data_IF_113576826547
#
_entry.id   IF_113576826547
#
_cell.length_a   1.000
_cell.length_b   1.000
_cell.length_c   1.000
_cell.angle_alpha   90.00
_cell.angle_beta   90.00
_cell.angle_gamma   90.00
#
_symmetry.space_group_name_H-M   'P 1'
#
loop_
_entity.id
_entity.type
_entity.pdbx_description
1 polymer ?
#
# COMPACT_ATOMS: atom_id res chain seq x y z
N UNK A 1 -1.05 9.95 11.61
CA UNK A 1 0.06 8.57 11.09
C UNK A 1 1.25 9.08 10.60
N UNK A 2 2.16 8.92 11.45
CA UNK A 2 3.50 9.28 10.47
C UNK A 2 3.48 8.85 8.81
N UNK A 3 4.25 9.09 8.07
CA UNK A 3 4.12 8.39 6.99
C UNK A 3 5.26 7.20 6.86
N UNK A 4 5.90 6.70 7.88
CA UNK A 4 7.09 5.83 8.33
C UNK A 4 6.11 4.32 8.66
N UNK A 5 4.96 5.04 9.16
CA UNK A 5 3.96 3.56 9.51
C UNK A 5 3.19 3.11 8.68
N UNK A 6 2.84 4.31 7.31
CA UNK A 6 2.16 3.88 6.46
C UNK A 6 2.91 2.84 5.37
N UNK A 7 4.11 3.31 5.50
CA UNK A 7 5.23 2.75 4.85
C UNK A 7 5.46 1.30 5.07
N UNK A 8 5.78 0.63 6.61
CA UNK A 8 5.70 -0.35 7.01
C UNK A 8 4.71 -1.71 7.09
N UNK A 9 3.23 -0.44 7.24
CA UNK A 9 2.07 -1.29 6.72
C UNK A 9 2.16 -1.43 5.53
N UNK A 10 2.32 -1.19 4.36
CA UNK A 10 2.12 -1.25 2.75
C UNK A 10 3.41 -2.65 2.31
N UNK A 11 4.82 -2.14 3.13
CA UNK A 11 5.69 -3.43 2.94
C UNK A 11 5.41 -4.50 3.18
N UNK A 12 4.62 -4.48 4.59
CA UNK A 12 4.33 -5.81 5.07
C UNK A 12 3.18 -6.51 3.97
N UNK A 13 2.33 -5.20 3.65
CA UNK A 13 0.69 -6.06 2.81
C UNK A 13 1.77 -6.37 1.45
N UNK A 14 2.55 -6.14 0.93
CA UNK A 14 3.08 -6.46 -0.04
C UNK A 14 3.80 -7.69 -0.37
N UNK A 15 4.94 -8.41 1.04
CA UNK A 15 5.00 -9.69 1.35
C UNK A 15 4.15 -10.62 1.95
N UNK A 16 3.08 -10.13 2.21
CA UNK A 16 1.97 -11.20 2.60
C UNK A 16 1.12 -11.62 1.54
N UNK A 17 0.80 -10.79 0.63
CA UNK A 17 0.10 -10.68 -0.94
C UNK A 17 1.34 -11.16 -1.87
N UNK A 18 2.32 -10.89 -1.58
CA UNK A 18 3.63 -11.55 -2.86
C UNK A 18 3.50 -12.85 -2.70
N UNK A 19 3.70 -13.20 -1.11
CA UNK A 19 3.42 -14.87 -1.29
C UNK A 19 2.05 -15.63 -1.42
N UNK A 20 0.94 -15.14 -1.18
CA UNK A 20 -0.12 -15.72 -1.30
C UNK A 20 -0.11 -15.27 -3.17
N UNK A 21 -0.04 -14.19 -3.92
CA UNK A 21 0.13 -14.25 -4.94
C UNK A 21 0.59 -15.68 -5.80
N UNK A 22 2.18 -15.72 -5.29
CA UNK A 22 3.09 -16.41 -5.69
C UNK A 22 2.30 -17.87 -5.26
N UNK A 23 1.88 -18.44 -4.70
CA UNK A 23 1.07 -19.75 -4.35
C UNK A 23 0.31 -19.75 -4.79
N UNK A 24 -0.83 -19.11 -5.41
CA UNK A 24 -1.97 -19.08 -6.41
C UNK A 24 -0.95 -19.08 -7.98
N UNK A 25 0.30 -18.44 -8.56
CA UNK A 25 0.36 -18.60 -9.72
C UNK A 25 1.41 -19.12 -9.61
N UNK A 26 2.00 -20.45 -9.66
CA UNK A 26 3.52 -21.12 -9.63
C UNK A 26 4.14 -20.36 -10.84
N UNK A 27 3.66 -20.28 -12.29
CA UNK A 27 4.51 -19.70 -12.98
C UNK A 27 4.80 -17.93 -12.71
N UNK A 28 4.49 -17.39 -12.30
CA UNK A 28 4.85 -16.30 -11.35
C UNK A 28 5.57 -16.08 -10.17
N UNK A 29 6.00 -17.09 -9.51
CA UNK A 29 6.57 -17.54 -8.12
C UNK A 29 7.63 -16.91 -8.23
N UNK A 30 8.71 -16.60 -8.99
CA UNK A 30 10.22 -15.78 -9.03
C UNK A 30 9.69 -14.31 -8.98
N UNK A 31 8.67 -13.63 -8.94
CA UNK A 31 8.39 -12.36 -8.49
C UNK A 31 8.04 -11.83 -7.43
N UNK A 32 7.46 -12.70 -6.74
CA UNK A 32 6.70 -12.18 -5.32
C UNK A 32 6.96 -13.40 -4.23
N UNK A 33 7.18 -14.49 -4.40
CA UNK A 33 7.19 -15.58 -3.64
C UNK A 33 7.96 -15.20 -2.06
N UNK A 34 9.33 -14.49 -2.25
CA UNK A 34 9.74 -14.51 -1.10
C UNK A 34 11.16 -13.26 -1.48
N UNK A 35 11.47 -12.53 -0.45
CA UNK A 35 12.27 -11.68 -0.73
C UNK A 35 13.69 -11.96 -1.13
N UNK A 36 13.66 -11.19 -2.62
CA UNK A 36 14.38 -11.35 -4.12
C UNK A 36 15.98 -11.61 -3.28
N UNK A 37 16.51 -12.52 -3.92
CA UNK A 37 18.05 -12.36 -3.72
C UNK A 37 19.07 -11.39 -4.32
N UNK A 38 18.47 -10.53 -4.90
CA UNK A 38 18.50 -8.79 -5.56
C UNK A 38 18.30 -7.93 -4.73
N UNK A 39 19.03 -7.21 -4.23
CA UNK A 39 19.28 -6.11 -3.60
C UNK A 39 18.73 -5.08 -4.36
N UNK A 40 18.88 -4.54 -5.90
CA UNK A 40 18.15 -3.76 -6.24
C UNK A 40 16.64 -4.31 -6.50
N UNK A 41 16.20 -5.22 -6.72
CA UNK A 41 14.82 -5.58 -6.88
C UNK A 41 13.92 -5.14 -5.06
N UNK A 42 15.10 -5.76 -3.97
CA UNK A 42 14.05 -4.98 -2.81
C UNK A 42 14.01 -3.87 -2.87
N UNK A 43 15.00 -2.88 -3.03
CA UNK A 43 14.86 -1.35 -2.67
C UNK A 43 14.24 -0.70 -3.77
N UNK A 44 13.46 -1.68 -5.26
CA UNK A 44 12.32 -0.93 -5.70
C UNK A 44 11.37 -1.62 -5.06
N UNK A 45 11.13 -2.61 -4.47
CA UNK A 45 9.92 -2.80 -3.80
C UNK A 45 9.81 -1.98 -2.50
N UNK A 46 10.16 -1.91 -1.72
CA UNK A 46 10.72 -0.73 -1.21
C UNK A 46 10.37 0.92 -1.08
N UNK A 47 10.65 1.36 -2.40
CA UNK A 47 10.47 2.26 -2.83
C UNK A 47 8.84 2.60 -3.20
N UNK A 48 8.34 1.04 -3.71
CA UNK A 48 6.76 1.15 -3.89
C UNK A 48 5.82 0.98 -3.06
N UNK A 49 6.35 0.32 -1.75
CA UNK A 49 5.74 0.55 -0.50
C UNK A 49 5.57 1.75 -0.29
N UNK A 50 6.72 2.76 -0.23
CA UNK A 50 6.80 4.07 0.21
C UNK A 50 6.37 4.89 -0.59
N UNK A 51 5.91 4.71 -1.64
CA UNK A 51 4.66 5.58 -2.63
C UNK A 51 3.39 4.84 -2.44
N UNK A 52 2.92 4.06 -2.47
CA UNK A 52 1.89 3.68 -2.10
C UNK A 52 0.98 3.76 -0.87
N UNK A 53 2.22 3.91 0.80
CA UNK A 53 1.93 4.10 1.96
C UNK A 53 1.59 5.96 1.87
N UNK A 54 2.18 6.66 0.52
CA UNK A 54 2.18 8.15 0.84
C UNK A 54 0.86 8.07 -0.19
N UNK A 55 0.35 7.33 -1.27
CA UNK A 55 -0.95 8.14 -1.62
C UNK A 55 -2.17 7.41 -0.51
N UNK A 56 -1.60 6.25 0.10
CA UNK A 56 -2.78 5.83 1.08
C UNK A 56 -2.93 6.81 2.38
N UNK A 57 -2.15 7.25 2.43
CA UNK A 57 -1.72 8.88 3.55
C UNK A 57 -2.44 9.70 3.40
N UNK A 58 -2.44 10.41 1.84
CA UNK A 58 -2.98 11.40 1.55
C UNK A 58 -4.92 10.92 1.42
N UNK A 59 -4.38 9.85 0.61
CA UNK A 59 -6.54 9.35 0.63
C UNK A 59 -7.16 9.65 2.04
N UNK A 60 -6.53 9.34 3.57
CA UNK A 60 -6.75 8.85 4.29
C UNK A 60 -6.87 10.64 5.07
N UNK A 61 -6.14 11.17 4.52
CA UNK A 61 -5.96 13.10 4.96
C UNK A 61 -7.58 13.57 4.20
N UNK A 62 -7.47 13.28 2.98
CA UNK A 62 -8.88 13.89 1.81
C UNK A 62 -9.95 13.36 2.28
N UNK A 63 -10.36 11.84 2.56
CA UNK A 63 -11.71 11.64 2.57
C UNK A 63 -12.35 11.94 3.50
N UNK A 64 -11.93 12.68 4.46
CA UNK A 64 -13.04 13.29 5.71
C UNK A 64 -13.21 14.59 5.17
N UNK A 65 -12.45 14.97 4.74
CA UNK A 65 -13.06 16.49 3.99
C UNK A 65 -14.47 16.42 2.94
N UNK A 66 -14.18 15.20 2.38
CA UNK A 66 -15.16 15.12 0.70
C UNK A 66 -16.47 14.55 2.19
N UNK A 67 -16.20 13.26 2.53
CA UNK A 67 -17.15 12.99 3.07
C UNK A 67 -17.94 14.03 3.96
N UNK A 68 -17.46 15.36 4.47
CA UNK A 68 -18.15 16.60 5.75
C UNK A 68 -19.00 16.78 4.64
N UNK A 69 -18.19 17.29 3.83
CA UNK A 69 -19.16 18.34 2.59
C UNK A 69 -19.79 17.86 1.91
N UNK A 70 -20.19 16.14 1.90
CA UNK A 70 -21.27 15.60 1.29
C UNK A 70 -22.54 15.60 2.34
N UNK A 71 -22.31 15.66 3.74
CA UNK A 71 -23.14 15.56 4.59
C UNK A 71 -23.51 16.76 4.67
N UNK A 72 -22.82 17.73 4.37
CA UNK A 72 -23.42 19.85 4.46
C UNK A 72 -24.43 19.41 3.24
N UNK A 73 -23.86 19.04 2.16
CA UNK A 73 -24.77 19.35 1.50
C UNK A 73 -26.00 18.57 1.45
N UNK A 74 -26.41 17.30 1.88
CA UNK A 74 -27.79 16.02 1.52
C UNK A 74 -28.32 16.81 3.15
N UNK A 75 -27.69 17.30 4.57
CA UNK A 75 -28.37 18.10 5.62
C UNK A 75 -27.33 19.33 6.04
N UNK A 76 -27.85 20.71 4.84
CA UNK A 76 -27.51 21.76 5.83
C UNK A 76 -27.86 22.06 6.96
N UNK A 77 -27.41 22.78 7.78
CA UNK A 77 -27.67 22.85 9.22
C UNK A 77 -29.02 24.32 8.62
#
# INVERSE_FOLDING_TARGET
MKTKDYYIKELNSLRVEGAEFARKNPGLSSYLAKEGQDPDVERMLEGFAFLTGKLRQKFDEELPEVAHNLVQLLWPS
#
